data_IF_974128889984
#
_entry.id   IF_974128889984
#
_cell.length_a   1.000
_cell.length_b   1.000
_cell.length_c   1.000
_cell.angle_alpha   90.00
_cell.angle_beta   90.00
_cell.angle_gamma   90.00
#
_symmetry.space_group_name_H-M   'P 1'
#
loop_
_entity.id
_entity.type
_entity.pdbx_description
1 polymer ?
#
# COMPACT_ATOMS: atom_id res chain seq x y z
N UNK A 1 9.57 -13.27 -39.39
CA UNK A 1 8.75 -12.19 -38.25
C UNK A 1 9.35 -12.25 -36.93
N UNK A 2 10.54 -11.41 -36.84
CA UNK A 2 11.03 -11.41 -35.87
C UNK A 2 10.76 -10.53 -34.99
N UNK A 3 9.81 -11.13 -33.89
CA UNK A 3 9.77 -10.37 -33.10
C UNK A 3 10.11 -10.94 -31.53
N UNK A 4 10.56 -10.21 -31.13
CA UNK A 4 11.58 -10.47 -29.77
C UNK A 4 10.50 -11.36 -28.52
N UNK A 5 10.63 -12.60 -28.14
CA UNK A 5 9.89 -13.15 -27.15
C UNK A 5 10.01 -12.39 -25.90
N UNK A 6 8.79 -12.63 -25.22
CA UNK A 6 8.84 -12.03 -23.68
C UNK A 6 9.87 -13.15 -22.52
N UNK A 7 11.07 -12.63 -22.33
CA UNK A 7 12.28 -13.30 -21.45
C UNK A 7 11.68 -13.10 -20.22
N UNK A 8 11.76 -14.69 -19.54
CA UNK A 8 12.06 -14.50 -17.76
C UNK A 8 12.98 -13.71 -17.65
N UNK A 9 12.78 -12.70 -16.54
CA UNK A 9 13.78 -12.13 -15.93
C UNK A 9 15.45 -12.42 -15.36
N UNK A 10 14.72 -13.36 -14.60
CA UNK A 10 15.29 -14.49 -14.22
C UNK A 10 16.16 -15.56 -14.69
N UNK A 11 17.35 -15.45 -15.68
CA UNK A 11 18.31 -16.25 -15.95
C UNK A 11 18.61 -17.84 -14.99
N UNK A 12 19.11 -17.56 -13.67
CA UNK A 12 18.69 -18.10 -12.83
C UNK A 12 17.98 -18.35 -11.57
N UNK A 13 17.90 -19.53 -10.47
CA UNK A 13 16.86 -19.30 -9.89
C UNK A 13 15.38 -19.51 -9.50
N UNK A 14 14.91 -19.19 -8.53
CA UNK A 14 13.58 -19.60 -8.82
C UNK A 14 12.92 -18.25 -9.62
N UNK A 15 11.83 -18.29 -9.92
CA UNK A 15 10.83 -17.19 -10.36
C UNK A 15 10.20 -16.93 -9.78
N UNK A 16 9.75 -15.10 -9.78
CA UNK A 16 8.61 -14.48 -9.14
C UNK A 16 9.54 -13.72 -7.89
N UNK A 17 9.74 -12.50 -7.68
CA UNK A 17 10.11 -12.27 -6.84
C UNK A 17 9.61 -11.22 -5.57
N UNK A 18 8.09 -11.47 -5.93
CA UNK A 18 7.09 -10.79 -5.06
C UNK A 18 6.25 -12.08 -4.39
N UNK A 19 5.97 -11.57 -3.23
CA UNK A 19 4.72 -12.41 -2.27
C UNK A 19 4.03 -12.59 -3.22
N UNK A 20 2.95 -12.17 -4.18
CA UNK A 20 1.69 -12.60 -4.84
C UNK A 20 2.54 -13.68 -6.55
N UNK A 21 3.46 -13.61 -6.85
CA UNK A 21 3.88 -14.45 -7.79
C UNK A 21 5.02 -15.80 -6.96
N UNK A 22 5.24 -15.41 -6.00
CA UNK A 22 5.66 -16.94 -4.89
C UNK A 22 4.17 -17.38 -4.67
N UNK A 23 3.23 -16.98 -3.87
CA UNK A 23 1.86 -17.25 -3.48
C UNK A 23 1.14 -18.33 -5.39
N UNK A 24 1.63 -17.67 -6.84
CA UNK A 24 1.20 -18.20 -7.38
C UNK A 24 2.06 -19.38 -7.74
N UNK A 25 3.01 -18.95 -7.88
CA UNK A 25 3.88 -20.35 -8.32
C UNK A 25 4.03 -21.41 -7.74
N UNK A 26 3.89 -21.45 -5.88
CA UNK A 26 3.83 -22.56 -4.84
C UNK A 26 2.31 -23.74 -5.16
N UNK A 27 1.39 -22.50 -5.84
CA UNK A 27 -0.35 -23.13 -6.48
C UNK A 27 1.00 -23.52 -7.29
N UNK A 28 1.08 -23.28 -8.72
CA UNK A 28 1.59 -24.26 -10.01
C UNK A 28 2.59 -25.05 -9.38
N UNK A 29 3.73 -25.47 -8.61
CA UNK A 29 4.11 -25.77 -8.55
C UNK A 29 3.78 -27.32 -7.41
N UNK A 30 2.89 -27.12 -6.76
CA UNK A 30 1.85 -28.04 -5.94
C UNK A 30 1.14 -29.15 -6.29
N UNK A 31 0.52 -29.04 -7.79
CA UNK A 31 -0.09 -29.91 -8.21
C UNK A 31 0.64 -30.50 -9.88
N UNK A 32 1.55 -29.52 -10.25
CA UNK A 32 2.18 -30.42 -11.42
C UNK A 32 3.24 -30.76 -11.46
N UNK A 33 3.77 -31.79 -12.39
CA UNK A 33 4.95 -32.79 -12.23
C UNK A 33 6.43 -31.47 -12.66
N UNK A 34 7.08 -31.95 -11.76
CA UNK A 34 8.52 -31.62 -11.39
C UNK A 34 9.20 -31.11 -12.72
N UNK A 35 9.33 -32.53 -13.56
CA UNK A 35 9.80 -32.43 -14.70
C UNK A 35 9.31 -31.37 -16.00
N UNK A 36 8.05 -31.33 -16.30
CA UNK A 36 7.52 -30.78 -16.90
C UNK A 36 7.50 -29.04 -16.46
N UNK A 37 7.32 -28.72 -15.58
CA UNK A 37 7.69 -27.51 -14.98
C UNK A 37 9.17 -27.20 -15.14
N UNK A 38 10.23 -28.18 -14.83
CA UNK A 38 11.39 -27.91 -15.49
C UNK A 38 11.64 -27.17 -16.83
N UNK A 39 10.84 -28.45 -17.96
CA UNK A 39 11.25 -28.06 -19.14
C UNK A 39 10.41 -26.63 -19.65
N UNK A 40 9.40 -26.07 -18.77
CA UNK A 40 8.28 -25.01 -18.66
C UNK A 40 9.19 -23.65 -18.38
N UNK A 41 9.91 -23.64 -17.38
CA UNK A 41 11.09 -22.51 -17.45
C UNK A 41 11.95 -22.45 -17.98
N UNK A 42 12.73 -23.55 -18.47
CA UNK A 42 13.51 -23.44 -19.60
C UNK A 42 12.99 -22.97 -20.95
N UNK A 43 12.08 -22.70 -21.05
CA UNK A 43 11.22 -21.86 -22.13
C UNK A 43 11.00 -20.61 -21.93
N UNK A 44 10.41 -20.50 -20.99
CA UNK A 44 10.54 -18.76 -20.46
C UNK A 44 11.43 -18.50 -20.05
N UNK A 45 12.55 -18.93 -19.96
CA UNK A 45 14.23 -18.18 -19.92
C UNK A 45 14.41 -18.03 -21.38
N UNK A 46 14.16 -18.52 -22.43
CA UNK A 46 14.68 -18.95 -23.25
C UNK A 46 14.00 -17.64 -24.52
N UNK A 47 13.34 -16.93 -23.98
CA UNK A 47 12.27 -15.80 -25.25
C UNK A 47 11.26 -16.77 -25.81
N UNK A 48 10.74 -17.54 -25.71
CA UNK A 48 10.30 -18.59 -26.30
C UNK A 48 8.50 -18.13 -26.45
N UNK A 49 8.11 -17.58 -25.41
CA UNK A 49 6.74 -17.32 -25.73
C UNK A 49 6.91 -15.32 -26.09
N UNK A 50 5.33 -15.33 -26.61
CA UNK A 50 5.28 -14.57 -27.56
C UNK A 50 3.55 -13.67 -27.18
N UNK A 51 3.56 -12.65 -27.23
CA UNK A 51 1.91 -12.11 -27.65
C UNK A 51 1.52 -12.41 -25.58
N UNK A 52 1.94 -12.54 -24.75
CA UNK A 52 1.12 -12.82 -23.50
C UNK A 52 0.56 -11.58 -23.14
N UNK A 53 -0.83 -12.13 -23.09
CA UNK A 53 -1.82 -10.86 -22.66
C UNK A 53 -2.76 -11.28 -21.88
N UNK A 54 -2.80 -10.47 -21.05
CA UNK A 54 -4.22 -11.00 -19.58
C UNK A 54 -5.07 -10.33 -19.83
N UNK A 55 -6.57 -10.78 -20.05
CA UNK A 55 -7.54 -10.19 -20.15
C UNK A 55 -8.58 -10.55 -18.85
N UNK A 56 -9.60 -10.45 -18.47
CA UNK A 56 -10.64 -10.73 -18.24
C UNK A 56 -11.00 -12.42 -17.66
N UNK A 57 -10.70 -13.12 -17.20
CA UNK A 57 -10.74 -14.46 -16.73
C UNK A 57 -9.78 -15.09 -17.79
N UNK A 58 -9.05 -14.57 -18.86
CA UNK A 58 -7.93 -15.42 -19.28
C UNK A 58 -6.74 -14.94 -20.17
N UNK A 59 -5.56 -15.84 -19.73
CA UNK A 59 -4.86 -15.08 -20.53
C UNK A 59 -3.94 -15.97 -21.84
N UNK A 60 -3.75 -15.18 -22.73
CA UNK A 60 -3.50 -15.90 -24.07
C UNK A 60 -2.10 -15.72 -24.20
N UNK A 61 -1.24 -16.39 -25.22
CA UNK A 61 0.04 -16.44 -25.31
C UNK A 61 0.30 -17.54 -26.66
N UNK A 62 1.68 -16.87 -27.16
CA UNK A 62 2.31 -17.52 -28.27
C UNK A 62 3.67 -18.22 -28.09
N UNK A 63 3.79 -19.81 -28.04
CA UNK A 63 5.03 -20.57 -27.96
C UNK A 63 5.93 -21.23 -28.56
N UNK A 64 6.30 -20.92 -28.88
CA UNK A 64 7.60 -21.18 -30.31
C UNK A 64 8.67 -22.17 -29.59
N UNK A 65 7.55 -23.52 -30.24
CA UNK A 65 8.26 -25.15 -30.29
C UNK A 65 8.95 -25.74 -31.74
N UNK A 66 8.71 -26.82 -31.46
CA UNK A 66 9.23 -27.81 -32.38
C UNK A 66 8.46 -27.95 -33.92
N UNK A 67 7.36 -26.99 -33.50
CA UNK A 67 6.25 -26.80 -35.43
C UNK A 67 7.03 -25.77 -35.45
N UNK A 68 6.86 -25.25 -36.65
CA UNK A 68 7.25 -23.83 -37.61
C UNK A 68 6.25 -22.79 -37.35
N UNK A 69 5.04 -22.84 -37.00
CA UNK A 69 4.08 -22.24 -36.21
C UNK A 69 4.01 -21.97 -34.40
N UNK A 70 4.03 -21.02 -34.20
CA UNK A 70 4.03 -21.19 -32.30
C UNK A 70 2.88 -22.11 -32.16
N UNK A 71 2.82 -22.86 -31.14
CA UNK A 71 1.40 -22.89 -30.31
C UNK A 71 1.04 -21.87 -29.65
N UNK A 72 -0.25 -22.05 -29.93
CA UNK A 72 -1.57 -21.19 -28.67
C UNK A 72 -1.81 -21.62 -27.57
N UNK A 73 -1.49 -21.09 -26.46
CA UNK A 73 -1.93 -21.35 -24.89
C UNK A 73 -2.69 -20.25 -24.42
N UNK A 74 -3.66 -20.71 -24.13
CA UNK A 74 -5.06 -20.33 -23.26
C UNK A 74 -5.34 -20.46 -21.72
N UNK A 75 -5.08 -19.74 -20.79
CA UNK A 75 -4.93 -20.29 -18.73
C UNK A 75 -6.58 -19.47 -19.03
N UNK A 76 -7.75 -20.37 -18.31
CA UNK A 76 -8.67 -19.66 -17.38
C UNK A 76 -8.59 -19.73 -16.38
N UNK A 77 -9.50 -18.73 -15.86
CA UNK A 77 -10.36 -19.19 -14.36
C UNK A 77 -11.44 -18.82 -14.24
N UNK A 78 -12.24 -19.21 -13.28
CA UNK A 78 -13.61 -18.78 -12.37
C UNK A 78 -13.25 -17.46 -11.87
N UNK A 79 -13.41 -16.62 -12.21
CA UNK A 79 -13.42 -15.26 -11.95
C UNK A 79 -14.21 -14.86 -11.07
N UNK A 80 -14.32 -13.92 -10.74
CA UNK A 80 -14.92 -12.75 -9.26
C UNK A 80 -16.11 -11.72 -10.11
N UNK A 81 -17.20 -12.43 -10.10
CA UNK A 81 -18.65 -11.72 -10.58
C UNK A 81 -19.08 -10.40 -10.06
N UNK A 82 -19.90 -9.54 -10.64
CA UNK A 82 -20.28 -7.99 -10.65
C UNK A 82 -20.17 -7.83 -9.46
N UNK A 83 -21.24 -8.73 -8.79
CA UNK A 83 -21.67 -8.19 -7.31
C UNK A 83 -20.56 -8.51 -6.52
N UNK A 84 -20.00 -9.44 -6.39
CA UNK A 84 -18.79 -9.68 -5.20
C UNK A 84 -17.73 -8.74 -5.61
N UNK A 85 -17.63 -8.07 -6.77
CA UNK A 85 -16.46 -7.14 -7.33
C UNK A 85 -17.17 -5.67 -6.42
N UNK A 86 -18.31 -5.40 -6.32
CA UNK A 86 -18.78 -4.29 -5.72
C UNK A 86 -18.90 -4.42 -4.10
N UNK A 87 -19.01 -5.63 -4.03
CA UNK A 87 -18.63 -5.85 -2.07
C UNK A 87 -17.13 -5.63 -2.28
N UNK A 88 -16.61 -6.04 -2.62
CA UNK A 88 -15.06 -6.04 -2.36
C UNK A 88 -14.31 -4.68 -2.33
N UNK A 89 -15.05 -3.68 -3.13
CA UNK A 89 -14.39 -2.60 -4.25
C UNK A 89 -14.82 -2.03 -2.56
N UNK A 90 -16.19 -2.01 -1.83
CA UNK A 90 -16.52 -1.56 -0.88
C UNK A 90 -15.93 -1.58 0.51
N UNK A 91 -15.44 -2.86 0.79
CA UNK A 91 -14.23 -2.97 1.81
C UNK A 91 -13.20 -2.77 1.71
N UNK A 92 -12.18 -2.78 0.44
CA UNK A 92 -11.27 -2.00 0.28
C UNK A 92 -11.31 -0.68 0.48
N UNK A 93 -12.20 0.10 -0.16
CA UNK A 93 -12.82 1.71 0.41
C UNK A 93 -12.69 2.12 1.63
N UNK A 94 -13.61 1.19 2.32
CA UNK A 94 -13.77 1.38 3.79
C UNK A 94 -12.57 1.41 4.73
N UNK A 95 -11.80 0.70 4.48
CA UNK A 95 -10.47 1.01 5.40
C UNK A 95 -9.18 1.41 4.99
N UNK A 96 -8.66 2.49 4.87
CA UNK A 96 -7.97 3.57 5.34
C UNK A 96 -6.36 3.17 4.34
N UNK A 97 -6.06 1.85 5.15
CA UNK A 97 -4.73 1.98 4.82
C UNK A 97 -4.66 0.56 3.35
N UNK A 98 -5.77 0.03 3.22
CA UNK A 98 -6.23 -0.78 1.54
C UNK A 98 -6.38 0.61 0.88
N UNK A 99 -7.44 1.43 0.91
CA UNK A 99 -7.44 2.51 0.06
C UNK A 99 -6.22 3.24 -0.44
N UNK A 100 -5.76 3.44 1.07
CA UNK A 100 -4.39 4.89 0.34
C UNK A 100 -3.23 3.85 -0.38
N UNK A 101 -3.07 2.71 0.36
CA UNK A 101 -2.26 1.99 -0.73
C UNK A 101 -2.25 1.50 -2.15
N UNK A 102 -3.25 1.04 -2.38
CA UNK A 102 -3.89 0.86 -3.95
C UNK A 102 -4.03 2.13 -4.61
N UNK A 103 -4.22 3.02 -4.12
CA UNK A 103 -4.37 4.86 -4.78
C UNK A 103 -2.94 4.96 -4.82
N UNK A 104 -1.77 4.37 -4.25
CA UNK A 104 -0.46 4.59 -4.52
C UNK A 104 -0.09 3.15 -5.68
N UNK A 105 -1.05 2.54 -6.40
CA UNK A 105 -0.71 1.32 -6.92
C UNK A 105 0.36 0.21 -6.56
N UNK A 106 0.07 0.36 -4.86
CA UNK A 106 0.96 -0.83 -3.94
C UNK A 106 -0.13 -1.91 -3.68
N UNK A 107 0.06 -3.06 -3.92
CA UNK A 107 -0.96 -4.21 -3.98
C UNK A 107 -0.26 -4.84 -2.21
N UNK A 108 -1.01 -4.49 -1.59
CA UNK A 108 -0.72 -5.05 0.02
C UNK A 108 -1.13 -6.64 -0.20
N UNK A 109 -0.16 -7.20 0.62
CA UNK A 109 -0.25 -9.15 1.02
C UNK A 109 -2.07 -9.28 1.57
N UNK A 110 -1.62 -8.59 2.59
CA UNK A 110 -3.44 -8.25 3.34
C UNK A 110 -4.24 -8.13 2.29
N UNK A 111 -4.72 -8.12 1.40
CA UNK A 111 -5.94 -7.95 0.51
C UNK A 111 -6.37 -9.32 0.49
N UNK A 112 -5.66 -10.23 0.29
CA UNK A 112 -6.08 -11.48 0.44
C UNK A 112 -7.26 -11.66 1.80
N UNK A 113 -6.85 -11.18 2.76
CA UNK A 113 -7.81 -11.14 3.99
C UNK A 113 -9.06 -10.59 3.42
N UNK A 114 -8.94 -9.52 2.97
CA UNK A 114 -10.07 -9.11 2.07
C UNK A 114 -11.00 -9.39 1.51
N UNK A 115 -10.71 -10.31 0.51
CA UNK A 115 -11.24 -11.39 -0.12
C UNK A 115 -11.42 -12.82 0.14
N UNK A 116 -10.46 -12.97 1.12
CA UNK A 116 -11.51 -13.93 2.04
C UNK A 116 -12.45 -13.93 3.22
N UNK A 117 -12.88 -13.06 3.80
CA UNK A 117 -13.80 -12.37 4.37
C UNK A 117 -15.40 -12.52 3.58
N UNK A 118 -14.89 -12.27 2.04
CA UNK A 118 -16.07 -12.50 1.47
C UNK A 118 -16.36 -13.97 0.13
N UNK A 119 -15.56 -14.58 0.94
CA UNK A 119 -15.52 -15.92 0.38
C UNK A 119 -15.45 -16.01 -1.20
N UNK A 120 -14.66 -14.72 -1.46
CA UNK A 120 -13.60 -15.13 -2.57
C UNK A 120 -11.66 -15.36 -2.45
N UNK A 121 -11.54 -15.53 -3.46
CA UNK A 121 -10.48 -16.09 -3.96
C UNK A 121 -9.75 -15.08 -4.84
N UNK A 122 -8.60 -14.21 -4.54
CA UNK A 122 -7.97 -14.22 -5.63
C UNK A 122 -6.83 -14.75 -6.28
N UNK A 123 -5.78 -15.67 -5.96
CA UNK A 123 -5.90 -16.87 -6.68
C UNK A 123 -6.62 -18.21 -6.80
N UNK A 124 -6.12 -18.93 -7.70
CA UNK A 124 -6.75 -20.12 -7.87
C UNK A 124 -6.19 -20.97 -6.52
N UNK A 125 -6.92 -21.76 -6.09
CA UNK A 125 -6.63 -22.53 -4.75
C UNK A 125 -6.17 -23.89 -5.22
N UNK A 126 -6.51 -24.34 -6.32
CA UNK A 126 -6.21 -25.96 -6.94
C UNK A 126 -6.34 -25.88 -8.34
N UNK A 127 -5.71 -27.06 -8.88
CA UNK A 127 -5.34 -27.19 -10.18
C UNK A 127 -6.72 -27.46 -11.07
N UNK A 128 -8.25 -27.46 -10.25
CA UNK A 128 -9.26 -27.53 -10.84
C UNK A 128 -9.64 -26.12 -11.43
N UNK A 129 -9.48 -25.26 -11.03
CA UNK A 129 -9.17 -23.63 -10.84
C UNK A 129 -9.31 -23.06 -12.16
N UNK A 130 -7.91 -23.95 -12.67
CA UNK A 130 -7.23 -23.18 -13.80
C UNK A 130 -7.33 -24.41 -14.80
N UNK A 131 -7.93 -23.78 -16.02
CA UNK A 131 -7.90 -24.47 -17.37
C UNK A 131 -7.41 -23.67 -18.01
N UNK A 132 -6.05 -25.29 -18.44
CA UNK A 132 -5.28 -24.95 -19.54
C UNK A 132 -5.39 -25.72 -20.99
N UNK A 133 -5.02 -25.10 -21.77
CA UNK A 133 -5.40 -25.41 -22.77
C UNK A 133 -4.44 -25.07 -23.75
N UNK A 134 -3.55 -26.13 -24.77
CA UNK A 134 -2.60 -25.45 -25.46
C UNK A 134 -2.74 -26.99 -26.86
N UNK A 135 -2.58 -26.05 -28.05
CA UNK A 135 -2.82 -27.06 -29.21
C UNK A 135 -1.35 -27.72 -29.35
N UNK A 136 -0.74 -27.97 -28.47
CA UNK A 136 0.38 -29.13 -28.61
C UNK A 136 0.46 -30.42 -28.82
N UNK A 137 0.55 -31.42 -28.96
CA UNK A 137 0.41 -32.77 -28.98
C UNK A 137 0.64 -33.60 -27.68
N UNK A 138 1.10 -32.67 -26.90
CA UNK A 138 1.96 -33.30 -25.58
C UNK A 138 0.02 -32.97 -24.43
N UNK A 139 -0.65 -34.03 -23.92
CA UNK A 139 -1.19 -34.30 -23.08
C UNK A 139 -1.38 -34.23 -21.43
N UNK A 140 0.00 -33.71 -21.12
CA UNK A 140 0.14 -33.68 -20.32
C UNK A 140 -0.84 -32.16 -19.65
N UNK A 141 -0.57 -31.75 -18.34
CA UNK A 141 -1.33 -31.23 -17.60
C UNK A 141 -0.63 -30.19 -16.56
N UNK A 142 -0.21 -29.26 -16.61
CA UNK A 142 0.58 -28.35 -17.64
C UNK A 142 1.06 -29.04 -18.81
N UNK A 143 1.27 -29.05 -19.81
CA UNK A 143 2.38 -29.42 -21.00
C UNK A 143 3.50 -28.10 -20.35
N UNK A 144 4.75 -28.39 -21.09
CA UNK A 144 5.82 -27.64 -21.05
C UNK A 144 5.17 -26.17 -21.78
N UNK A 145 4.83 -25.92 -22.31
CA UNK A 145 4.33 -24.52 -22.73
C UNK A 145 3.39 -23.57 -21.88
N UNK A 146 2.31 -24.81 -21.06
CA UNK A 146 1.13 -23.61 -20.46
C UNK A 146 2.16 -23.52 -19.12
N UNK A 147 3.21 -24.49 -18.51
CA UNK A 147 4.01 -24.28 -17.98
C UNK A 147 4.76 -22.80 -18.03
N UNK A 148 5.38 -22.64 -18.96
CA UNK A 148 5.89 -21.85 -19.32
C UNK A 148 5.37 -19.99 -19.70
N UNK A 149 3.80 -20.44 -19.59
CA UNK A 149 3.51 -19.20 -20.03
C UNK A 149 2.84 -18.56 -18.31
N UNK A 150 2.68 -19.82 -17.46
CA UNK A 150 2.41 -19.76 -16.24
C UNK A 150 3.44 -18.84 -15.34
N UNK A 151 4.87 -19.11 -15.63
CA UNK A 151 6.08 -19.04 -14.78
C UNK A 151 5.95 -17.73 -15.73
N UNK A 152 5.72 -17.18 -16.76
CA UNK A 152 5.74 -15.40 -17.14
C UNK A 152 4.86 -14.52 -16.95
N UNK A 153 3.21 -15.54 -16.22
CA UNK A 153 2.03 -14.83 -15.58
C UNK A 153 2.93 -14.67 -14.64
N UNK A 154 3.54 -14.94 -13.56
CA UNK A 154 3.54 -14.79 -12.02
C UNK A 154 4.68 -13.43 -12.54
N UNK A 155 5.90 -13.45 -13.41
CA UNK A 155 6.51 -12.90 -13.71
C UNK A 155 6.26 -11.36 -14.23
N UNK A 156 4.74 -10.83 -15.26
CA UNK A 156 3.99 -9.87 -15.38
C UNK A 156 3.59 -9.43 -14.18
N UNK A 157 2.57 -10.17 -13.05
CA UNK A 157 2.27 -9.34 -11.96
C UNK A 157 3.10 -8.64 -10.63
N UNK A 158 4.62 -9.28 -11.08
CA UNK A 158 6.14 -8.40 -10.53
C UNK A 158 5.55 -7.16 -11.11
N UNK A 159 5.74 -7.19 -12.65
CA UNK A 159 5.45 -5.98 -13.21
C UNK A 159 4.50 -4.84 -13.17
N UNK A 160 3.44 -5.45 -12.64
CA UNK A 160 2.16 -4.96 -12.33
C UNK A 160 1.00 -5.78 -11.85
N UNK A 161 1.17 -5.52 -10.19
CA UNK A 161 0.23 -6.67 -9.62
C UNK A 161 -0.92 -6.68 -9.96
N UNK A 162 -2.01 -5.06 -10.41
CA UNK A 162 -3.10 -5.30 -11.15
C UNK A 162 -3.54 -5.86 -11.83
N UNK A 163 -2.67 -6.92 -12.86
CA UNK A 163 -3.00 -7.90 -14.04
C UNK A 163 -3.56 -8.88 -12.65
N UNK A 164 -3.20 -8.84 -11.73
CA UNK A 164 -4.06 -10.39 -10.84
C UNK A 164 -5.81 -9.74 -10.50
N UNK A 165 -5.67 -8.53 -10.35
CA UNK A 165 -7.44 -8.71 -10.50
C UNK A 165 -7.83 -7.98 -11.87
N UNK A 166 -7.08 -7.49 -12.88
CA UNK A 166 -7.76 -7.55 -14.27
C UNK A 166 -8.04 -8.64 -14.60
N UNK A 167 -7.42 -10.39 -14.49
CA UNK A 167 -7.24 -11.00 -14.80
C UNK A 167 -8.54 -11.93 -14.06
N UNK A 168 -8.78 -11.43 -12.57
CA UNK A 168 -9.92 -11.83 -11.87
C UNK A 168 -11.10 -10.35 -12.34
N UNK A 169 -11.03 -10.07 -13.49
CA UNK A 169 -11.86 -9.11 -13.73
C UNK A 169 -12.66 -7.97 -13.39
N UNK A 170 -11.70 -7.37 -13.30
CA UNK A 170 -11.88 -5.89 -12.51
C UNK A 170 -10.21 -5.49 -12.75
N UNK A 171 -10.65 -4.49 -14.33
CA UNK A 171 -9.62 -3.43 -14.58
C UNK A 171 -9.08 -2.31 -13.17
N UNK A 172 -7.52 -2.03 -13.69
CA UNK A 172 -7.00 -1.23 -12.94
C UNK A 172 -7.59 0.22 -12.25
N UNK A 173 -8.15 0.92 -13.63
CA UNK A 173 -9.27 1.92 -13.55
C UNK A 173 -9.99 1.64 -13.09
N UNK A 174 -11.10 0.61 -13.22
CA UNK A 174 -12.48 0.70 -12.41
C UNK A 174 -12.30 0.19 -10.85
N UNK A 175 -11.22 -0.19 -10.57
CA UNK A 175 -11.01 -0.51 -9.15
C UNK A 175 -10.97 1.17 -8.44
N UNK A 176 -9.63 2.17 -9.18
CA UNK A 176 -8.87 3.22 -8.70
C UNK A 176 -10.52 4.04 -8.62
N UNK A 177 -11.44 3.97 -9.79
CA UNK A 177 -11.92 4.54 -10.00
C UNK A 177 -13.37 4.62 -9.01
N UNK A 178 -13.33 3.47 -8.09
CA UNK A 178 -14.11 2.75 -7.27
C UNK A 178 -13.82 3.61 -6.00
N UNK A 179 -12.53 3.27 -5.58
CA UNK A 179 -11.91 3.65 -4.22
C UNK A 179 -11.79 5.66 -4.32
N UNK A 180 -11.68 6.09 -5.18
CA UNK A 180 -11.49 7.41 -5.05
C UNK A 180 -13.15 7.96 -4.79
N UNK A 181 -14.22 6.89 -5.22
CA UNK A 181 -15.77 7.40 -4.59
C UNK A 181 -15.68 7.54 -3.59
N UNK A 182 -15.22 5.92 -3.11
CA UNK A 182 -15.31 6.03 -1.29
C UNK A 182 -16.88 5.63 -1.33
N UNK A 183 -17.18 4.99 0.16
CA UNK A 183 -18.03 5.59 1.18
C UNK A 183 -17.98 7.32 1.21
N UNK A 184 -19.20 7.68 0.90
CA UNK A 184 -19.41 8.71 1.39
C UNK A 184 -18.96 8.68 2.78
N UNK A 185 -17.69 9.74 3.06
CA UNK A 185 -17.03 9.23 4.35
C UNK A 185 -17.80 9.66 5.46
N UNK A 186 -17.96 8.22 6.75
CA UNK A 186 -18.37 8.91 7.54
C UNK A 186 -18.03 10.00 7.80
N UNK A 187 -18.76 11.05 8.58
CA UNK A 187 -18.43 12.68 8.89
C UNK A 187 -17.10 12.37 9.87
N UNK A 188 -16.22 13.25 9.43
CA UNK A 188 -14.91 12.67 10.34
C UNK A 188 -15.67 13.42 11.56
N UNK A 189 -15.48 12.55 12.76
CA UNK A 189 -15.55 13.27 14.25
C UNK A 189 -15.37 14.32 14.83
N UNK A 190 -14.14 14.80 14.10
CA UNK A 190 -13.45 16.41 14.19
C UNK A 190 -13.73 17.32 12.78
N UNK A 191 -14.71 17.26 11.72
CA UNK A 191 -15.24 17.77 11.05
C UNK A 191 -16.06 18.37 11.35
N UNK A 192 -15.64 19.88 12.32
CA UNK A 192 -17.06 20.59 12.27
C UNK A 192 -17.38 21.60 10.89
N UNK A 193 -18.10 22.25 11.09
CA UNK A 193 -18.06 23.33 9.97
C UNK A 193 -17.30 24.74 10.60
N UNK A 194 -16.85 25.42 10.29
CA UNK A 194 -16.05 26.72 10.43
C UNK A 194 -16.99 27.25 10.88
N UNK A 195 -17.79 28.04 11.69
CA UNK A 195 -18.61 29.01 12.09
C UNK A 195 -18.40 30.11 11.65
N UNK A 196 -18.54 30.92 10.79
CA UNK A 196 -17.89 32.39 10.70
C UNK A 196 -17.37 33.42 11.81
N UNK A 197 -15.91 33.39 12.41
CA UNK A 197 -15.96 34.23 13.49
C UNK A 197 -17.10 35.71 13.04
N UNK A 198 -18.01 35.99 14.15
CA UNK A 198 -18.73 37.29 14.11
C UNK A 198 -17.54 38.04 14.77
N UNK A 199 -17.78 39.59 14.58
CA UNK A 199 -17.13 40.36 15.06
C UNK A 199 -17.52 40.85 17.02
N UNK A 200 -18.74 40.44 17.02
CA UNK A 200 -19.52 40.18 17.94
C UNK A 200 -18.98 39.08 18.93
N UNK A 201 -18.72 38.00 18.59
CA UNK A 201 -18.71 36.68 19.25
C UNK A 201 -16.89 36.36 18.98
N UNK A 202 -16.18 37.53 18.84
CA UNK A 202 -14.91 36.87 18.99
C UNK A 202 -13.93 37.38 20.22
N UNK A 203 -14.73 37.79 21.13
CA UNK A 203 -14.34 38.13 22.49
C UNK A 203 -15.23 37.53 23.57
N UNK A 204 -15.99 36.56 22.78
CA UNK A 204 -16.84 35.35 24.24
C UNK A 204 -15.61 34.51 23.47
N UNK A 205 -15.75 33.51 24.80
CA UNK A 205 -14.89 31.93 25.27
C UNK A 205 -15.98 31.18 24.64
N UNK A 206 -15.81 30.30 23.56
CA UNK A 206 -16.77 29.30 23.20
C UNK A 206 -16.93 28.43 24.10
N UNK A 207 -18.69 27.88 24.26
CA UNK A 207 -19.04 27.37 25.48
C UNK A 207 -18.15 25.95 25.98
N UNK A 208 -16.91 25.33 24.93
CA UNK A 208 -15.95 24.65 25.49
C UNK A 208 -14.86 24.86 26.10
N UNK A 209 -13.81 26.51 25.63
CA UNK A 209 -13.05 26.46 26.06
C UNK A 209 -13.42 26.97 27.85
N UNK A 210 -14.54 27.50 28.49
CA UNK A 210 -14.87 27.61 29.07
C UNK A 210 -14.27 26.49 30.47
N UNK A 211 -14.53 25.64 29.81
CA UNK A 211 -14.09 24.31 30.32
C UNK A 211 -12.69 23.87 30.18
N UNK A 212 -12.10 24.52 30.10
CA UNK A 212 -10.56 23.98 29.67
C UNK A 212 -10.27 24.72 31.35
N UNK A 213 -9.73 23.90 32.08
CA UNK A 213 -9.17 24.20 33.47
C UNK A 213 -8.16 25.20 33.24
N UNK A 214 -8.35 26.43 34.06
CA UNK A 214 -7.19 27.09 34.23
C UNK A 214 -5.99 26.58 34.32
N UNK A 215 -5.06 26.74 33.18
CA UNK A 215 -3.44 26.56 33.34
C UNK A 215 -3.02 26.56 35.28
N UNK A 216 -2.86 25.01 35.47
CA UNK A 216 -2.18 25.45 36.56
C UNK A 216 -1.47 26.82 37.05
N UNK A 217 -1.47 27.79 37.84
CA UNK A 217 -0.18 29.04 38.00
C UNK A 217 0.80 28.35 37.73
N UNK A 218 1.76 28.53 36.67
CA UNK A 218 3.01 27.89 37.06
C UNK A 218 3.86 28.17 37.98
N UNK A 219 4.64 26.84 38.65
CA UNK A 219 5.03 26.89 39.46
C UNK A 219 6.42 28.14 39.60
N UNK A 220 6.24 29.14 41.16
CA UNK A 220 7.55 30.19 41.10
C UNK A 220 8.53 29.64 40.26
N UNK A 221 9.24 30.73 39.28
CA UNK A 221 10.58 30.23 38.64
C UNK A 221 11.31 30.54 39.61
N UNK A 222 12.59 30.01 39.79
CA UNK A 222 13.93 30.93 40.42
C UNK A 222 13.91 32.13 39.90
N UNK A 223 13.97 33.49 40.35
CA UNK A 223 14.83 34.96 39.49
C UNK A 223 16.22 34.47 39.09
N UNK A 224 16.42 34.77 37.82
CA UNK A 224 17.23 34.14 37.19
C UNK A 224 17.52 32.81 36.21
N UNK A 225 16.56 32.05 36.37
CA UNK A 225 16.24 30.88 35.88
C UNK A 225 16.33 31.00 34.38
N UNK A 226 15.99 32.03 33.81
CA UNK A 226 15.68 32.29 32.14
C UNK A 226 17.60 32.74 31.63
N UNK A 227 18.02 33.29 32.30
CA UNK A 227 19.69 33.54 32.67
C UNK A 227 20.94 31.71 32.59
N UNK A 228 19.92 30.96 33.48
CA UNK A 228 20.48 29.49 33.19
C UNK A 228 20.28 28.74 32.29
N UNK A 229 18.74 28.64 31.81
CA UNK A 229 18.39 27.68 30.68
C UNK A 229 18.37 28.34 29.33
N UNK A 230 18.83 29.80 29.00
CA UNK A 230 18.58 29.82 27.47
C UNK A 230 20.35 30.17 27.40
N UNK A 231 20.46 29.86 25.89
CA UNK A 231 21.73 29.45 25.10
C UNK A 231 22.64 31.20 25.82
N UNK A 232 23.55 31.34 26.37
CA UNK A 232 24.12 32.80 26.73
C UNK A 232 24.43 33.49 25.01
N UNK A 233 24.31 34.48 24.62
CA UNK A 233 24.66 35.19 23.77
C UNK A 233 25.50 35.97 24.05
N UNK A 234 26.79 35.41 22.73
CA UNK A 234 28.52 35.60 23.02
C UNK A 234 28.58 37.45 22.97
N UNK A 235 28.18 37.79 23.78
CA UNK A 235 28.06 39.23 24.45
C UNK A 235 29.03 39.31 25.84
N UNK A 236 30.18 40.47 26.24
CA UNK A 236 30.85 40.27 27.03
C UNK A 236 30.83 41.87 27.40
N UNK A 237 30.36 42.23 28.66
CA UNK A 237 30.60 43.98 29.65
C UNK A 237 31.44 43.28 30.43
N UNK A 238 32.62 44.50 29.75
CA UNK A 238 33.52 44.51 31.45
C UNK A 238 34.40 43.23 31.40
N UNK A 239 34.51 42.71 30.10
CA UNK A 239 35.37 41.25 30.14
C UNK A 239 34.53 40.10 30.89
N UNK A 240 32.78 40.30 31.63
CA UNK A 240 32.20 39.08 31.93
C UNK A 240 31.09 38.86 30.98
N UNK A 241 30.65 37.82 30.85
CA UNK A 241 29.28 37.69 30.40
C UNK A 241 28.35 37.82 29.98
N UNK A 242 27.15 38.25 29.79
CA UNK A 242 26.15 39.21 29.73
C UNK A 242 25.30 38.69 30.48
N UNK A 243 25.34 37.14 30.70
CA UNK A 243 24.31 36.76 31.99
C UNK A 243 24.48 37.06 33.26
N UNK A 244 25.68 36.97 33.62
CA UNK A 244 26.63 37.21 34.73
C UNK A 244 26.38 38.69 35.20
N UNK A 245 26.32 39.27 34.04
CA UNK A 245 25.98 40.80 34.35
C UNK A 245 24.47 41.19 35.21
N UNK A 246 23.75 40.22 34.49
CA UNK A 246 22.52 40.78 34.58
C UNK A 246 21.79 39.67 35.77
N UNK A 247 22.16 38.93 36.04
CA UNK A 247 22.13 38.02 37.23
C UNK A 247 21.43 38.95 38.73
N UNK A 248 22.40 39.83 38.92
CA UNK A 248 21.94 40.81 40.09
C UNK A 248 20.58 42.01 39.66
N UNK A 249 20.19 42.07 38.28
CA UNK A 249 19.39 43.14 38.38
C UNK A 249 18.11 41.79 38.18
N UNK A 250 18.34 41.00 37.59
CA UNK A 250 17.00 39.76 37.78
C UNK A 250 16.59 39.46 39.48
N UNK A 251 17.82 39.51 40.37
CA UNK A 251 17.60 39.07 41.50
C UNK A 251 16.64 40.22 42.12
N UNK A 252 17.17 41.34 41.75
CA UNK A 252 16.44 42.63 42.51
C UNK A 252 15.13 42.80 41.83
N UNK A 253 14.82 42.61 40.87
CA UNK A 253 13.50 42.82 40.24
C UNK A 253 12.43 41.70 40.95
N UNK A 254 13.04 40.29 41.26
CA UNK A 254 11.86 39.65 41.80
C UNK A 254 11.53 39.93 43.52
N UNK A 255 12.51 40.52 44.06
CA UNK A 255 12.03 40.80 45.97
C UNK A 255 11.16 42.13 46.02
N UNK A 256 10.83 42.72 44.95
CA UNK A 256 9.51 43.99 44.56
C UNK A 256 8.22 43.33 45.04
N UNK A 257 7.72 42.23 45.45
CA UNK A 257 6.45 41.92 46.25
C UNK A 257 5.78 42.64 47.24
N UNK A 258 4.73 43.43 47.27
CA UNK A 258 4.01 43.81 48.81
C UNK A 258 3.96 42.75 49.36
N UNK A 259 3.64 42.72 50.81
CA UNK A 259 3.33 41.35 52.14
C UNK A 259 1.83 41.63 51.44
N UNK A 260 1.54 39.91 51.23
CA UNK A 260 0.08 39.84 51.03
C UNK A 260 -0.55 39.77 52.77
N UNK A 261 -1.26 40.69 52.67
CA UNK A 261 -2.20 40.74 54.02
C UNK A 261 -2.96 39.51 54.19
N UNK A 262 -2.71 38.67 54.87
CA UNK A 262 -3.76 37.52 55.25
C UNK A 262 -4.81 38.11 55.81
N UNK A 263 -6.49 38.02 55.21
CA UNK A 263 -7.65 37.76 56.39
C UNK A 263 -8.05 36.23 55.78
N UNK A 264 -8.28 35.59 56.78
CA UNK A 264 -9.17 36.17 58.13
C UNK A 264 -10.58 35.89 57.76
#
# INVERSE_FOLDING_TARGET
MDGEGVRARTKRGSIGARWWSRRFIDLVESFADTGRLSRGRTYARKGQVYDLRVTPYEVTAKVRGSRPEPYEVALGIEGIGAASWIAAEKELASRAVFRARLLADEMPPEIEWVFAELGLALFPATAADLHLMCDCPDWGDPCKHAAAVLYLLAEAFDDDPFLILEWNGRSRDRLLTALRRGPAAAPDPLEMEDEPLSATDFWTTPSGLARLRDRPPAPPVPPGFVLQVATPPPVKIRRRPLTDALLPAYEALSGGGPPSSGDG
#
